data_IF_756420116184
#
_entry.id   IF_756420116184
#
_cell.length_a   1.000
_cell.length_b   1.000
_cell.length_c   1.000
_cell.angle_alpha   90.00
_cell.angle_beta   90.00
_cell.angle_gamma   90.00
#
_symmetry.space_group_name_H-M   'P 1'
#
loop_
_entity.id
_entity.type
_entity.pdbx_description
1 polymer ?
#
# COMPACT_ATOMS: atom_id res chain seq x y z
N UNK A 1 -0.23 16.34 -1.85
CA UNK A 1 -1.34 15.81 -1.39
C UNK A 1 -1.21 15.32 -0.14
N UNK A 2 -2.65 15.42 0.47
CA UNK A 2 -2.93 15.54 1.76
C UNK A 2 -4.15 14.19 2.25
N UNK A 3 -3.69 13.17 2.95
CA UNK A 3 -4.39 12.24 3.23
C UNK A 3 -4.87 12.52 5.04
N UNK A 4 -5.91 12.22 5.12
CA UNK A 4 -6.43 11.68 6.76
C UNK A 4 -6.38 11.14 6.92
N UNK A 5 -6.22 9.88 8.24
CA UNK A 5 -7.05 9.18 9.09
C UNK A 5 -7.76 9.23 10.00
N UNK A 6 -8.70 9.13 10.40
CA UNK A 6 -9.55 8.90 11.70
C UNK A 6 -9.54 7.63 11.97
N UNK A 7 -8.92 7.56 13.54
CA UNK A 7 -8.76 6.28 14.13
C UNK A 7 -9.79 5.89 15.66
N UNK A 8 -11.02 5.15 15.20
CA UNK A 8 -11.45 5.23 16.46
C UNK A 8 -11.72 4.44 16.93
N UNK A 9 -12.02 3.79 18.27
CA UNK A 9 -11.90 2.60 19.24
C UNK A 9 -13.18 2.46 20.03
N UNK A 10 -13.82 1.71 19.65
CA UNK A 10 -15.00 1.88 20.52
C UNK A 10 -15.08 0.58 21.11
N UNK A 11 -14.72 0.93 22.61
CA UNK A 11 -14.89 0.30 23.55
C UNK A 11 -16.08 -1.30 23.86
N UNK A 12 -17.11 -0.20 23.51
CA UNK A 12 -18.28 -1.07 24.02
C UNK A 12 -18.81 -2.04 23.00
N UNK A 13 -18.44 -1.61 21.77
CA UNK A 13 -18.57 -2.68 20.31
C UNK A 13 -17.48 -3.87 20.85
N UNK A 14 -16.29 -3.28 20.83
CA UNK A 14 -15.09 -4.12 20.76
C UNK A 14 -14.24 -3.95 19.23
N UNK A 15 -14.35 -2.80 18.34
CA UNK A 15 -14.00 -2.83 17.77
C UNK A 15 -13.07 -1.39 16.96
N UNK A 16 -12.08 -1.33 16.57
CA UNK A 16 -11.13 -0.31 16.18
C UNK A 16 -12.26 -0.55 14.57
N UNK A 17 -11.72 1.31 14.38
CA UNK A 17 -12.95 1.59 12.86
C UNK A 17 -11.54 2.83 12.55
N UNK A 18 -11.36 2.23 11.25
CA UNK A 18 -10.37 3.43 10.36
C UNK A 18 -10.93 4.05 9.38
N UNK A 19 -10.82 5.26 8.94
CA UNK A 19 -11.72 6.01 8.31
C UNK A 19 -10.25 6.73 7.43
N UNK A 20 -10.11 6.72 6.23
CA UNK A 20 -9.53 7.59 5.18
C UNK A 20 -10.56 8.22 4.48
N UNK A 21 -9.47 9.55 4.70
CA UNK A 21 -9.99 10.74 4.18
C UNK A 21 -8.97 11.19 2.93
N UNK A 22 -9.54 11.86 1.90
CA UNK A 22 -8.39 12.23 0.93
C UNK A 22 -9.11 13.85 1.00
N UNK A 23 -7.80 14.53 0.53
CA UNK A 23 -7.88 16.04 0.38
C UNK A 23 -8.56 16.11 -1.35
N UNK A 24 -9.44 16.70 -1.10
CA UNK A 24 -10.17 17.35 -2.52
C UNK A 24 -10.01 18.21 -3.18
N UNK A 25 -9.88 19.37 -2.43
CA UNK A 25 -9.36 20.91 -2.46
C UNK A 25 -8.95 21.31 -0.98
N UNK A 26 -8.21 22.32 -0.95
CA UNK A 26 -7.70 23.11 0.16
C UNK A 26 -8.09 22.99 1.08
N UNK A 27 -8.12 22.29 2.12
CA UNK A 27 -8.67 21.89 3.58
C UNK A 27 -10.44 20.89 3.75
N UNK A 28 -10.22 20.44 2.38
CA UNK A 28 -11.72 20.04 2.15
C UNK A 28 -11.23 17.94 1.98
N UNK A 29 -11.84 17.35 3.05
CA UNK A 29 -11.47 16.83 3.03
C UNK A 29 -12.88 14.97 2.87
N UNK A 30 -12.77 14.67 1.70
CA UNK A 30 -13.93 13.28 1.65
C UNK A 30 -13.34 12.37 1.85
N UNK A 31 -14.51 11.63 2.50
CA UNK A 31 -14.34 10.28 3.13
C UNK A 31 -13.92 9.04 1.96
N UNK A 32 -12.95 8.34 2.09
CA UNK A 32 -12.54 7.29 0.74
C UNK A 32 -13.04 6.02 1.13
N UNK A 33 -12.36 5.36 2.39
CA UNK A 33 -12.50 4.21 2.97
C UNK A 33 -12.92 4.02 4.16
N UNK A 34 -13.27 3.35 4.79
CA UNK A 34 -13.79 2.81 6.17
C UNK A 34 -13.65 1.36 6.56
N UNK A 35 -12.70 0.85 7.12
CA UNK A 35 -12.31 -0.45 7.35
C UNK A 35 -12.95 -0.57 9.36
N UNK A 36 -13.59 -1.40 9.87
CA UNK A 36 -13.68 -2.27 10.96
C UNK A 36 -13.13 -3.48 11.42
N UNK A 37 -12.32 -3.23 12.50
CA UNK A 37 -11.56 -4.33 13.11
C UNK A 37 -11.57 -4.78 14.47
N UNK A 38 -11.91 -6.11 14.22
CA UNK A 38 -12.39 -6.88 15.93
C UNK A 38 -10.87 -6.09 16.80
N UNK A 39 -11.60 -5.58 18.00
CA UNK A 39 -10.44 -5.32 18.76
C UNK A 39 -8.90 -6.16 19.62
N UNK A 40 -9.78 -7.27 19.60
CA UNK A 40 -9.63 -8.82 19.93
C UNK A 40 -7.99 -9.07 19.15
N UNK A 41 -8.51 -9.15 17.76
CA UNK A 41 -7.43 -9.54 16.31
C UNK A 41 -6.00 -8.27 16.86
N UNK A 42 -6.65 -6.95 16.58
CA UNK A 42 -5.62 -5.35 16.91
C UNK A 42 -4.94 -5.38 18.11
N UNK A 43 -5.50 -6.29 19.57
CA UNK A 43 -4.33 -6.34 20.31
C UNK A 43 -3.71 -7.30 20.28
N UNK A 44 -3.89 -8.46 19.68
CA UNK A 44 -3.01 -9.64 19.65
C UNK A 44 -1.70 -9.28 18.52
N UNK A 45 -2.45 -8.57 17.28
CA UNK A 45 -1.54 -8.05 16.32
C UNK A 45 -0.23 -6.99 17.08
N UNK A 46 -1.06 -6.30 17.54
CA UNK A 46 0.27 -5.13 18.55
C UNK A 46 1.13 -6.23 19.56
N UNK A 47 0.68 -7.14 20.02
CA UNK A 47 0.86 -8.04 20.76
C UNK A 47 2.35 -8.79 19.84
N UNK A 48 2.10 -9.07 19.12
CA UNK A 48 2.93 -10.14 17.50
C UNK A 48 3.95 -9.04 17.10
N UNK A 49 3.66 -7.89 16.78
CA UNK A 49 4.71 -6.56 16.41
C UNK A 49 4.72 -5.95 15.41
N UNK A 50 4.98 -4.62 15.31
CA UNK A 50 5.15 -3.91 14.30
C UNK A 50 4.93 -4.15 12.77
N UNK A 51 5.31 -5.05 12.14
CA UNK A 51 5.12 -5.48 10.95
C UNK A 51 3.86 -6.48 10.83
N UNK A 52 3.17 -7.09 12.02
CA UNK A 52 1.88 -7.79 12.11
C UNK A 52 0.89 -7.01 12.20
N UNK A 53 1.04 -5.74 12.81
CA UNK A 53 0.26 -4.69 12.94
C UNK A 53 0.10 -4.00 11.54
N UNK A 54 1.26 -3.90 10.93
CA UNK A 54 1.31 -3.11 9.66
C UNK A 54 0.46 -3.91 8.77
N UNK A 55 0.57 -5.42 8.23
CA UNK A 55 0.00 -6.00 7.38
C UNK A 55 -1.21 -6.60 7.50
N UNK A 56 -1.94 -6.00 8.94
CA UNK A 56 -3.12 -6.88 9.64
C UNK A 56 -4.15 -5.19 9.31
N UNK A 57 -3.29 -4.24 9.46
CA UNK A 57 -3.92 -2.61 9.07
C UNK A 57 -4.03 -2.25 7.35
N UNK A 58 -2.95 -3.07 6.60
CA UNK A 58 -2.77 -2.59 5.38
C UNK A 58 -3.73 -3.68 4.22
N UNK A 59 -4.80 -3.20 4.16
CA UNK A 59 -6.26 -4.34 3.02
C UNK A 59 -5.88 -3.48 1.53
N UNK A 60 -6.89 -3.71 0.79
CA UNK A 60 -7.28 -3.71 -0.22
C UNK A 60 -7.58 -2.18 -0.30
N UNK A 61 -8.37 -2.00 0.22
CA UNK A 61 -9.10 -0.71 0.79
C UNK A 61 -8.16 0.32 1.29
N UNK A 62 -7.51 0.11 2.32
CA UNK A 62 -6.43 0.73 3.27
C UNK A 62 -5.01 1.00 2.76
N UNK A 63 -4.48 1.67 2.23
CA UNK A 63 -2.77 1.15 1.40
C UNK A 63 -2.30 2.32 1.24
N UNK A 64 -1.54 2.86 2.52
CA UNK A 64 -1.20 4.05 2.32
C UNK A 64 0.70 3.64 2.07
N UNK A 65 1.54 4.19 1.79
CA UNK A 65 3.16 3.67 1.80
C UNK A 65 3.63 3.29 2.96
N UNK A 66 4.58 2.49 2.88
CA UNK A 66 5.14 1.65 4.41
C UNK A 66 5.40 3.02 5.76
N UNK A 67 6.25 3.41 4.63
CA UNK A 67 7.08 4.75 5.98
C UNK A 67 5.97 5.51 6.42
N UNK A 68 4.78 5.91 5.43
CA UNK A 68 3.76 5.87 6.22
C UNK A 68 2.56 5.37 7.35
N UNK A 69 2.71 4.21 6.65
CA UNK A 69 1.59 3.22 7.72
C UNK A 69 2.43 3.48 9.06
N UNK A 70 3.53 3.93 9.46
CA UNK A 70 4.38 3.88 11.12
C UNK A 70 3.58 5.42 11.33
N UNK A 71 3.35 6.18 10.96
CA UNK A 71 2.40 6.87 11.84
C UNK A 71 0.98 7.18 12.46
N UNK A 72 0.46 5.97 11.41
CA UNK A 72 -1.09 5.37 11.60
C UNK A 72 -0.52 3.85 12.70
N UNK A 73 -0.30 3.29 12.70
CA UNK A 73 0.42 1.99 13.62
C UNK A 73 0.53 2.89 15.13
N UNK A 74 1.63 3.95 15.38
CA UNK A 74 1.97 4.32 16.26
C UNK A 74 0.77 4.98 17.51
N UNK A 75 -0.90 5.54 16.74
CA UNK A 75 -1.68 6.26 16.89
C UNK A 75 -2.60 5.24 17.25
N UNK A 76 -2.47 3.85 16.61
CA UNK A 76 -3.22 3.03 17.11
C UNK A 76 -2.82 2.46 18.81
N UNK A 77 -1.37 1.62 18.45
CA UNK A 77 -0.78 1.63 19.69
C UNK A 77 -0.76 2.16 21.15
N UNK A 78 -0.62 3.36 21.00
CA UNK A 78 -1.64 5.06 21.29
C UNK A 78 -2.66 5.00 22.12
N UNK A 79 -3.90 4.88 21.14
CA UNK A 79 -5.48 4.64 21.82
C UNK A 79 -5.54 3.01 22.38
N UNK A 80 -4.71 2.37 22.55
CA UNK A 80 -4.97 1.03 23.06
C UNK A 80 -4.07 1.28 24.03
N UNK A 81 -3.22 1.65 24.43
CA UNK A 81 -2.13 2.27 25.66
C UNK A 81 -2.58 3.52 26.59
N UNK A 82 -4.02 3.74 26.26
CA UNK A 82 -4.45 4.88 26.69
C UNK A 82 -5.81 5.01 27.06
N UNK A 83 -6.52 4.59 28.27
CA UNK A 83 -7.32 4.70 28.50
C UNK A 83 -9.06 5.85 28.94
N UNK A 84 -8.94 7.09 28.23
CA UNK A 84 -9.03 8.23 28.10
C UNK A 84 -9.15 9.04 26.70
N UNK A 85 -8.63 7.92 25.91
CA UNK A 85 -8.65 8.44 24.38
C UNK A 85 -8.87 7.42 23.06
N UNK A 86 -10.57 7.78 22.79
CA UNK A 86 -11.33 7.20 21.62
C UNK A 86 -11.04 7.28 20.74
N UNK A 87 -10.57 8.44 20.21
CA UNK A 87 -9.96 8.87 18.81
C UNK A 87 -8.74 9.68 18.61
N UNK A 88 -8.28 9.00 17.22
CA UNK A 88 -7.08 9.79 16.59
C UNK A 88 -6.86 10.14 15.76
N UNK A 89 -6.34 11.58 15.41
CA UNK A 89 -6.82 12.08 14.10
C UNK A 89 -5.28 12.15 13.66
N UNK A 90 -4.79 11.35 12.43
CA UNK A 90 -3.30 11.54 11.51
C UNK A 90 -3.58 11.97 10.09
N UNK A 91 -2.60 13.19 10.17
CA UNK A 91 -2.51 13.72 8.56
C UNK A 91 -1.35 13.30 7.99
N UNK A 92 -1.36 13.08 7.07
CA UNK A 92 -0.29 12.64 6.13
C UNK A 92 -0.25 13.47 4.79
N UNK A 93 0.75 14.14 4.90
CA UNK A 93 1.36 14.87 3.44
C UNK A 93 2.46 14.28 2.90
N UNK A 94 2.14 14.28 1.86
CA UNK A 94 2.97 13.54 1.12
C UNK A 94 4.59 14.12 0.88
N UNK A 95 4.45 15.47 0.35
CA UNK A 95 5.35 16.24 0.65
C UNK A 95 6.94 17.11 1.75
N UNK A 96 5.60 17.00 2.79
CA UNK A 96 6.52 17.19 3.63
C UNK A 96 7.17 15.76 4.29
N UNK A 97 6.46 14.45 4.24
CA UNK A 97 7.20 12.95 4.52
C UNK A 97 8.04 12.71 3.76
N UNK A 98 8.08 13.48 2.30
CA UNK A 98 9.67 13.06 1.18
C UNK A 98 10.85 13.82 1.74
N UNK A 99 10.41 15.27 2.34
CA UNK A 99 11.12 15.98 2.74
C UNK A 99 11.84 15.50 4.28
N UNK A 100 11.54 14.73 4.94
CA UNK A 100 11.91 14.25 6.29
C UNK A 100 12.41 13.23 6.06
N UNK A 101 12.16 12.42 4.74
CA UNK A 101 12.67 11.04 4.25
C UNK A 101 14.42 11.38 3.90
N UNK A 102 14.61 12.82 2.90
CA UNK A 102 15.73 12.73 2.79
C UNK A 102 17.04 13.06 3.37
N UNK A 103 16.58 13.52 4.65
CA UNK A 103 18.17 13.53 5.93
C UNK A 103 18.13 11.72 6.28
N UNK A 104 16.93 10.80 6.49
CA UNK A 104 17.58 9.72 6.48
C UNK A 104 17.86 8.66 5.51
N UNK A 105 17.80 9.23 4.08
CA UNK A 105 18.79 8.29 3.10
C UNK A 105 20.31 7.98 3.82
N UNK A 106 20.62 6.89 3.66
CA UNK A 106 21.93 6.71 4.19
C UNK A 106 21.88 6.64 2.38
N UNK A 107 22.50 7.92 1.92
CA UNK A 107 23.18 7.45 0.30
C UNK A 107 24.18 7.00 0.88
N UNK A 108 24.20 5.40 0.37
CA UNK A 108 25.74 4.55 0.60
C UNK A 108 26.79 6.17 -0.45
N UNK A 109 27.34 6.63 0.66
CA UNK A 109 28.74 7.34 -0.11
C UNK A 109 29.82 6.22 -1.05
N UNK A 110 29.06 5.44 -1.69
CA UNK A 110 29.71 5.12 -3.20
C UNK A 110 30.45 6.17 -3.84
N UNK A 111 31.69 6.72 -3.35
CA UNK A 111 32.12 8.25 -3.75
C UNK A 111 32.66 7.28 -5.20
N UNK A 112 31.45 7.47 -5.93
CA UNK A 112 31.68 7.55 -7.25
C UNK A 112 30.71 8.45 -7.91
N UNK A 113 31.18 9.66 -7.79
CA UNK A 113 30.68 10.85 -8.54
C UNK A 113 30.99 10.60 -10.44
N UNK A 114 30.46 9.77 -10.83
CA UNK A 114 30.62 9.14 -12.24
C UNK A 114 29.57 10.39 -13.31
N UNK A 115 30.56 11.35 -13.34
CA UNK A 115 30.03 12.47 -14.26
C UNK A 115 29.48 11.79 -15.68
N UNK A 116 28.17 12.66 -15.61
CA UNK A 116 26.95 11.85 -16.32
C UNK A 116 28.05 12.19 -17.83
N UNK A 117 28.75 12.95 -18.20
CA UNK A 117 29.59 12.56 -19.56
C UNK A 117 30.32 11.56 -19.43
N UNK A 118 30.76 10.70 -18.25
CA UNK A 118 31.50 9.33 -18.47
C UNK A 118 30.55 8.13 -18.64
N UNK A 119 28.91 8.41 -18.58
CA UNK A 119 28.46 7.49 -18.95
C UNK A 119 27.48 7.62 -20.70
N UNK A 120 28.04 8.50 -20.88
CA UNK A 120 27.55 9.01 -22.17
C UNK A 120 28.73 8.43 -23.41
N UNK A 121 29.50 8.36 -22.65
CA UNK A 121 31.01 7.84 -23.54
C UNK A 121 31.22 6.50 -23.76
N UNK A 122 30.03 5.61 -23.37
CA UNK A 122 30.30 3.86 -23.64
C UNK A 122 29.71 4.14 -24.77
N UNK A 123 30.98 3.69 -25.95
CA UNK A 123 30.21 3.65 -27.08
C UNK A 123 29.90 2.57 -27.32
N UNK A 124 28.05 2.41 -27.26
CA UNK A 124 27.45 1.42 -27.76
C UNK A 124 28.04 0.43 -28.58
N UNK A 125 28.77 -0.34 -28.73
CA UNK A 125 29.21 -1.30 -29.84
C UNK A 125 27.63 -1.91 -30.96
N UNK A 126 27.37 -1.52 -32.10
CA UNK A 126 26.72 -1.93 -33.42
C UNK A 126 26.22 -2.63 -32.93
N UNK A 127 26.95 -4.21 -32.28
CA UNK A 127 27.26 -5.60 -32.35
C UNK A 127 25.70 -5.97 -31.60
N UNK A 128 24.77 -5.37 -31.59
CA UNK A 128 23.52 -5.76 -31.86
C UNK A 128 23.16 -7.24 -32.52
N UNK A 129 23.30 -8.28 -31.41
CA UNK A 129 23.22 -9.35 -32.46
C UNK A 129 22.25 -9.48 -33.56
N UNK A 130 22.11 -10.04 -34.75
CA UNK A 130 21.16 -9.95 -35.54
C UNK A 130 19.49 -10.58 -35.02
N UNK A 131 18.69 -10.08 -35.35
CA UNK A 131 17.15 -10.09 -34.97
C UNK A 131 16.60 -12.03 -34.98
N UNK A 132 17.46 -12.93 -35.23
CA UNK A 132 17.42 -14.31 -35.38
C UNK A 132 16.56 -15.01 -33.89
N UNK A 133 16.39 -14.11 -32.75
CA UNK A 133 15.66 -15.39 -31.60
C UNK A 133 14.23 -15.00 -31.34
N UNK A 134 13.95 -13.54 -32.17
CA UNK A 134 12.56 -13.72 -31.62
C UNK A 134 11.24 -14.46 -32.67
N UNK A 135 11.99 -15.37 -33.35
CA UNK A 135 11.46 -16.11 -34.12
C UNK A 135 10.56 -17.34 -33.74
N UNK A 136 10.84 -17.79 -31.88
CA UNK A 136 10.97 -19.08 -31.42
C UNK A 136 9.16 -18.52 -30.46
N UNK A 137 9.08 -17.25 -30.30
CA UNK A 137 7.47 -17.43 -29.22
C UNK A 137 6.38 -17.43 -30.62
N UNK A 138 6.34 -17.54 -31.91
CA UNK A 138 5.34 -17.73 -32.83
C UNK A 138 5.17 -19.19 -32.66
N UNK A 139 5.52 -19.85 -32.14
CA UNK A 139 5.57 -21.55 -32.45
C UNK A 139 4.96 -21.97 -30.65
N UNK A 140 4.87 -21.33 -29.31
CA UNK A 140 4.21 -21.19 -28.28
C UNK A 140 2.44 -21.10 -28.64
N UNK A 141 1.79 -22.00 -29.29
CA UNK A 141 0.62 -21.86 -30.37
C UNK A 141 -0.53 -21.17 -29.16
N UNK A 142 -1.02 -20.08 -30.08
CA UNK A 142 -1.79 -19.48 -30.23
C UNK A 142 -3.33 -20.52 -29.71
N UNK A 143 -2.94 -21.53 -29.03
CA UNK A 143 -4.27 -22.55 -28.61
C UNK A 143 -5.34 -21.13 -27.79
N UNK A 144 -5.68 -20.85 -28.60
CA UNK A 144 -7.63 -19.71 -28.17
C UNK A 144 -7.92 -20.72 -27.05
N UNK A 145 -7.70 -20.19 -25.79
CA UNK A 145 -8.79 -20.81 -24.64
C UNK A 145 -9.88 -20.84 -25.33
N UNK A 146 -10.62 -22.31 -25.40
CA UNK A 146 -12.05 -22.14 -26.05
C UNK A 146 -12.74 -22.17 -24.62
N UNK A 147 -13.34 -20.99 -24.29
CA UNK A 147 -14.47 -20.95 -23.18
C UNK A 147 -15.65 -21.93 -23.78
N UNK A 148 -15.91 -22.98 -22.79
CA UNK A 148 -16.87 -23.89 -23.00
C UNK A 148 -17.88 -23.09 -22.49
N UNK A 149 -18.64 -22.44 -23.68
CA UNK A 149 -20.57 -22.28 -23.11
C UNK A 149 -20.82 -23.27 -22.87
N UNK A 150 -21.72 -23.35 -21.97
CA UNK A 150 -22.51 -24.18 -21.36
C UNK A 150 -21.61 -24.77 -20.51
N UNK A 151 -22.20 -25.15 -18.58
CA UNK A 151 -23.01 -24.98 -18.32
C UNK A 151 -23.92 -23.72 -17.44
N UNK A 152 -25.31 -22.94 -17.82
CA UNK A 152 -26.14 -22.66 -16.84
C UNK A 152 -26.84 -23.47 -15.83
N UNK A 153 -26.54 -23.22 -14.74
CA UNK A 153 -26.87 -23.91 -13.93
C UNK A 153 -28.77 -23.38 -13.78
N UNK A 154 -29.27 -24.08 -14.44
CA UNK A 154 -30.71 -24.02 -14.28
C UNK A 154 -31.46 -24.70 -12.76
N UNK A 155 -31.48 -23.52 -11.89
CA UNK A 155 -32.04 -23.56 -10.77
C UNK A 155 -33.80 -24.22 -10.90
N UNK A 156 -33.79 -25.76 -11.10
CA UNK A 156 -35.29 -25.86 -10.80
C UNK A 156 -35.86 -25.45 -10.02
N UNK A 157 -36.43 -24.47 -9.98
CA UNK A 157 -37.52 -23.76 -8.56
C UNK A 157 -39.06 -24.64 -8.42
N UNK A 158 -38.76 -26.24 -8.00
CA UNK A 158 -39.83 -26.62 -8.10
C UNK A 158 -40.43 -26.69 -6.04
N UNK A 159 -41.82 -25.96 -6.42
CA UNK A 159 -42.47 -25.47 -5.20
C UNK A 159 -42.34 -24.76 -4.60
#
# INVERSE_FOLDING_TARGET
MRQKYIIFKDDKKKILTLKEYAELDKGLFTLMCEENYEAKNIMEKISEGRKELISALRTNNIFPPQPNMVKIINSVISLYNTKDKDSEEVILDTLEDLKMNKDNLIVDERDESVEIDELLDEKVDDDYVDQQDIKTISSVGTKAIKVAEDDSIIIDDDK
#
